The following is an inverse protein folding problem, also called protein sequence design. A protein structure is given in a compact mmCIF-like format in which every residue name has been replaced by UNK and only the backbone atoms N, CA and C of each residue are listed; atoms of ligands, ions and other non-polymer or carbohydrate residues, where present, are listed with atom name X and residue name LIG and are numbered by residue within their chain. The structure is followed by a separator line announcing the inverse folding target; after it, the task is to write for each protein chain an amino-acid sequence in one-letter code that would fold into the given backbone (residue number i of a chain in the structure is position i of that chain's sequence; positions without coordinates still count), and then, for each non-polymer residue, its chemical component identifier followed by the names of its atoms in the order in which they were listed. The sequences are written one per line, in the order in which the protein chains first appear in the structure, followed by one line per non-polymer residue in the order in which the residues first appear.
data_IF_305622812788
#
_entry.id   IF_305622812788
#
_cell.length_a   1.000
_cell.length_b   1.000
_cell.length_c   1.000
_cell.angle_alpha   90.00
_cell.angle_beta   90.00
_cell.angle_gamma   90.00
#
_symmetry.space_group_name_H-M   'P 1'
#
loop_
_entity.id
_entity.type
_entity.pdbx_description
1 polymer ?
#
# COMPACT_ATOMS: atom_id res chain seq x y z
N UNK A 1 4.25 -20.56 -10.69
CA UNK A 1 4.58 -19.63 -9.25
C UNK A 1 5.90 -20.52 -9.09
N UNK A 2 6.84 -19.65 -8.48
CA UNK A 2 8.26 -20.18 -7.79
C UNK A 2 7.81 -20.21 -6.18
N UNK A 3 6.95 -19.11 -5.84
CA UNK A 3 6.77 -18.86 -4.41
C UNK A 3 5.27 -18.40 -4.60
N UNK A 4 4.71 -18.63 -2.85
CA UNK A 4 3.47 -17.84 -2.43
C UNK A 4 3.33 -17.61 -1.12
N UNK A 5 2.60 -15.98 -0.81
CA UNK A 5 2.08 -15.30 0.19
C UNK A 5 0.88 -15.19 0.25
N UNK A 6 0.50 -15.04 1.99
CA UNK A 6 -0.56 -14.36 1.90
C UNK A 6 -0.37 -13.30 2.89
N UNK A 7 -1.13 -12.43 3.01
CA UNK A 7 -1.63 -11.32 3.69
C UNK A 7 -3.17 -11.02 4.69
N UNK A 8 -2.65 -10.31 5.67
CA UNK A 8 -3.55 -10.19 6.11
C UNK A 8 -3.74 -8.43 6.72
N UNK A 9 -5.21 -7.94 6.82
CA UNK A 9 -4.94 -6.57 7.75
C UNK A 9 -4.80 -6.39 8.89
N UNK A 10 -4.32 -5.77 9.30
CA UNK A 10 -3.93 -5.08 10.62
C UNK A 10 -4.85 -5.13 11.55
N UNK A 11 -6.10 -4.25 11.14
CA UNK A 11 -6.91 -3.96 12.33
C UNK A 11 -8.48 -5.01 12.83
N UNK A 12 -8.20 -5.74 11.59
CA UNK A 12 -9.37 -6.70 11.70
C UNK A 12 -9.04 -8.14 11.26
N UNK A 13 -7.94 -8.31 10.90
CA UNK A 13 -7.82 -9.90 10.46
C UNK A 13 -7.94 -10.29 8.99
N UNK A 14 -8.43 -9.49 8.25
CA UNK A 14 -9.26 -9.65 7.25
C UNK A 14 -8.17 -10.00 6.25
N UNK A 15 -8.24 -11.11 5.05
CA UNK A 15 -7.40 -11.26 4.02
C UNK A 15 -7.00 -10.44 3.15
N UNK A 16 -5.86 -9.86 2.57
CA UNK A 16 -5.68 -8.91 1.74
C UNK A 16 -4.98 -9.74 0.48
N UNK A 17 -5.87 -9.18 -0.61
CA UNK A 17 -4.70 -9.46 -1.94
C UNK A 17 -3.79 -9.09 -2.19
N UNK A 18 -2.95 -9.74 -2.66
CA UNK A 18 -1.53 -9.86 -3.11
C UNK A 18 -1.96 -9.54 -4.17
N UNK A 19 -1.53 -8.11 -4.91
CA UNK A 19 -1.69 -7.59 -6.18
C UNK A 19 -0.26 -7.97 -6.93
N UNK A 20 1.02 -8.21 -6.67
CA UNK A 20 1.89 -8.32 -7.98
C UNK A 20 2.81 -9.44 -7.08
N UNK A 21 3.15 -9.80 -7.97
CA UNK A 21 4.57 -10.51 -7.40
C UNK A 21 5.51 -10.71 -8.39
N UNK A 22 7.05 -9.75 -7.99
CA UNK A 22 8.01 -9.45 -8.77
C UNK A 22 9.29 -10.52 -8.40
N UNK A 23 9.84 -11.14 -9.45
CA UNK A 23 10.80 -12.13 -9.95
C UNK A 23 12.13 -10.95 -9.91
N UNK A 24 13.66 -11.51 -8.97
CA UNK A 24 14.77 -10.87 -9.12
C UNK A 24 15.04 -11.65 -9.51
N UNK A 25 14.75 -12.62 -10.89
CA UNK A 25 15.53 -13.42 -11.70
C UNK A 25 15.01 -13.28 -13.15
N UNK A 26 15.29 -13.85 -14.17
CA UNK A 26 14.45 -14.42 -15.62
C UNK A 26 14.29 -15.91 -15.97
N UNK A 27 13.09 -16.37 -16.01
CA UNK A 27 12.76 -17.59 -15.71
C UNK A 27 13.74 -18.64 -16.87
N UNK A 28 13.66 -18.11 -18.02
CA UNK A 28 14.37 -18.89 -18.98
C UNK A 28 16.25 -19.29 -18.95
N UNK A 29 16.54 -18.18 -18.02
CA UNK A 29 17.97 -18.43 -18.34
C UNK A 29 18.47 -18.88 -16.58
N UNK A 30 17.17 -18.89 -15.36
CA UNK A 30 17.71 -18.94 -13.85
C UNK A 30 19.38 -20.09 -13.51
N UNK A 31 20.06 -20.43 -12.82
CA UNK A 31 20.56 -21.19 -12.64
C UNK A 31 20.57 -20.87 -11.01
N UNK A 32 21.16 -22.16 -10.49
CA UNK A 32 21.24 -22.57 -8.48
C UNK A 32 21.99 -21.21 -8.15
N UNK A 33 20.98 -20.36 -7.24
CA UNK A 33 21.23 -19.49 -6.49
C UNK A 33 20.43 -19.23 -5.39
N UNK A 34 20.55 -17.84 -4.62
CA UNK A 34 19.51 -17.28 -3.90
C UNK A 34 19.32 -16.38 -4.63
N UNK A 35 17.32 -16.14 -5.05
CA UNK A 35 16.67 -15.10 -5.59
C UNK A 35 15.82 -14.29 -4.78
N UNK A 36 15.80 -13.08 -4.84
CA UNK A 36 14.72 -12.54 -4.30
C UNK A 36 13.58 -12.28 -4.77
N UNK A 37 12.43 -12.96 -4.17
CA UNK A 37 11.21 -12.53 -4.64
C UNK A 37 10.46 -11.79 -3.63
N UNK A 38 9.79 -10.47 -4.30
CA UNK A 38 8.73 -9.38 -3.80
C UNK A 38 7.06 -9.91 -4.20
N UNK A 39 6.87 -9.55 -2.95
CA UNK A 39 5.01 -10.02 -2.98
C UNK A 39 4.44 -8.75 -2.43
N UNK A 40 3.92 -7.63 -3.20
CA UNK A 40 3.14 -6.51 -3.04
C UNK A 40 1.59 -6.24 -2.87
N UNK A 41 1.07 -5.98 -2.35
CA UNK A 41 -0.58 -5.54 -1.90
C UNK A 41 -0.72 -4.59 -2.08
N UNK A 42 -1.74 -3.72 -2.61
CA UNK A 42 -1.84 -2.73 -2.80
C UNK A 42 -2.73 -1.68 -1.86
N UNK A 43 -1.55 -1.02 -0.95
CA UNK A 43 -1.55 -0.17 -0.25
C UNK A 43 -1.60 1.76 -0.63
N UNK A 44 -3.16 1.67 0.07
CA UNK A 44 -3.89 3.12 0.45
C UNK A 44 -4.08 3.86 -1.20
N UNK A 45 -4.53 4.02 -1.72
CA UNK A 45 -5.38 5.59 -2.19
C UNK A 45 -5.68 6.33 -1.34
N UNK A 46 -5.22 6.86 -0.63
CA UNK A 46 -5.84 8.45 -0.02
C UNK A 46 -6.54 9.33 -0.52
N UNK A 47 -7.77 8.60 -0.70
CA UNK A 47 -8.83 9.71 -1.22
C UNK A 47 -8.92 10.63 0.10
N UNK A 48 -8.34 11.71 -0.42
CA UNK A 48 -8.43 13.33 -0.22
C UNK A 48 -9.53 13.57 -0.17
N UNK A 49 -10.70 13.72 0.03
CA UNK A 49 -12.23 14.20 -0.77
C UNK A 49 -11.98 15.71 0.60
N UNK A 50 -11.81 16.72 0.02
CA UNK A 50 -11.53 18.03 -0.12
C UNK A 50 -13.30 18.10 -0.73
N UNK A 51 -14.19 18.77 0.08
CA UNK A 51 -15.65 19.13 -0.39
C UNK A 51 -15.91 19.85 -1.23
N UNK A 52 -14.37 21.14 -1.54
CA UNK A 52 -13.76 21.99 -2.12
C UNK A 52 -13.70 21.79 -3.80
N UNK A 53 -14.56 21.84 -4.56
CA UNK A 53 -14.22 21.71 -6.18
C UNK A 53 -12.55 23.03 -6.28
N UNK A 54 -11.77 22.40 -7.56
CA UNK A 54 -10.31 22.87 -7.78
C UNK A 54 -10.46 22.59 -9.19
N UNK A 55 -9.89 23.68 -9.85
CA UNK A 55 -9.39 23.65 -11.48
C UNK A 55 -8.69 23.11 -12.16
N UNK A 56 -8.53 21.99 -12.80
CA UNK A 56 -6.99 20.74 -13.56
C UNK A 56 -5.63 22.18 -13.13
N UNK A 57 -5.11 22.13 -12.97
CA UNK A 57 -3.62 22.44 -13.06
C UNK A 57 -3.43 23.76 -11.93
N UNK A 58 -3.93 24.05 -11.06
CA UNK A 58 -4.00 24.60 -9.88
C UNK A 58 -2.82 23.80 -8.92
N UNK A 59 -1.59 24.87 -8.68
CA UNK A 59 -0.93 24.48 -7.69
C UNK A 59 -1.63 24.76 -6.17
N UNK A 60 -2.24 23.55 -5.86
CA UNK A 60 -2.91 23.26 -4.42
C UNK A 60 -1.97 23.27 -3.72
N UNK A 61 -1.94 23.68 -1.96
CA UNK A 61 -1.10 23.35 -0.98
C UNK A 61 -2.07 22.57 -0.04
N UNK A 62 -1.74 21.71 0.66
CA UNK A 62 -2.03 21.17 1.72
C UNK A 62 -2.42 21.57 2.94
N UNK A 63 -3.69 22.50 3.43
CA UNK A 63 -3.37 23.11 5.05
C UNK A 63 -3.84 22.13 6.03
N UNK A 64 -3.85 21.85 6.95
CA UNK A 64 -4.37 20.89 8.34
C UNK A 64 -4.68 22.18 8.98
N UNK A 65 -5.97 22.71 9.60
CA UNK A 65 -5.98 23.11 10.30
C UNK A 65 -6.02 22.21 12.16
N UNK A 66 -5.79 22.68 12.85
CA UNK A 66 -6.07 22.11 13.88
C UNK A 66 -7.21 20.75 14.36
N UNK A 67 -8.42 20.88 13.81
CA UNK A 67 -9.38 20.87 14.04
C UNK A 67 -9.41 18.91 12.87
N UNK A 68 -8.82 19.46 11.62
CA UNK A 68 -8.49 18.71 11.13
C UNK A 68 -7.58 17.57 11.18
N UNK A 69 -6.80 17.94 12.17
CA UNK A 69 -5.76 16.64 12.36
C UNK A 69 -6.68 15.61 13.82
N UNK A 70 -7.45 14.24 13.37
CA UNK A 70 -7.56 13.76 14.30
C UNK A 70 -6.84 12.38 14.98
N UNK A 71 -6.21 12.64 15.79
CA UNK A 71 -5.03 11.27 16.69
C UNK A 71 -5.77 10.48 17.30
N UNK A 72 -5.69 9.04 16.65
CA UNK A 72 -6.03 8.17 17.57
C UNK A 72 -5.11 7.90 18.57
N UNK A 73 -5.47 7.60 19.50
CA UNK A 73 -4.20 6.77 20.19
C UNK A 73 -4.54 5.08 20.05
N UNK A 74 -3.93 4.39 20.02
CA UNK A 74 -3.57 2.86 20.08
C UNK A 74 -4.66 2.18 21.29
N UNK A 75 -5.94 1.85 21.05
CA UNK A 75 -6.39 1.14 21.82
C UNK A 75 -5.70 0.07 21.87
N UNK A 76 -4.54 -0.14 23.06
CA UNK A 76 -4.67 -1.36 23.32
C UNK A 76 -4.87 -2.00 24.80
N UNK A 77 -5.45 -3.10 25.11
CA UNK A 77 -5.27 -4.41 25.47
C UNK A 77 -5.17 -5.63 24.27
#
# INVERSE_FOLDING_TARGET
MWASAEAWDLEDDSPIEISEVKYDFDPETIAEGDFDITFATKGRIFKIHTTDFQEEGKKVDLKFAPEDIHVMSKMGV
#
